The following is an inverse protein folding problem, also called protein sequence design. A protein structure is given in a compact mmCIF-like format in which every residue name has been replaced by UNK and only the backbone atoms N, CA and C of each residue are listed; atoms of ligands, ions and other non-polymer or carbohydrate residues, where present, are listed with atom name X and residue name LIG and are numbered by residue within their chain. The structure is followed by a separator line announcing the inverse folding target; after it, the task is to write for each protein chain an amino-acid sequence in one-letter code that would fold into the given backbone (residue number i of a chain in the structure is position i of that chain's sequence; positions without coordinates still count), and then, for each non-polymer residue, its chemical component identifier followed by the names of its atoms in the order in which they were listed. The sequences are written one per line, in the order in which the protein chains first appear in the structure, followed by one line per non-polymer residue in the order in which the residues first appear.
data_IF_883935356600
#
_entry.id   IF_883935356600
#
_cell.length_a   1.000
_cell.length_b   1.000
_cell.length_c   1.000
_cell.angle_alpha   90.00
_cell.angle_beta   90.00
_cell.angle_gamma   90.00
#
_symmetry.space_group_name_H-M   'P 1'
#
loop_
_entity.id
_entity.type
_entity.pdbx_description
1 polymer ?
#
# COMPACT_ATOMS: atom_id res chain seq x y z
N UNK A 1 4.29 29.73 -23.61
CA UNK A 1 3.22 28.80 -23.97
C UNK A 1 4.18 28.65 -25.68
N UNK A 2 4.33 27.19 -25.94
CA UNK A 2 5.13 27.30 -27.42
C UNK A 2 4.36 27.16 -28.27
N UNK A 3 4.50 27.53 -29.76
CA UNK A 3 3.12 27.17 -30.69
C UNK A 3 2.11 25.99 -30.53
N UNK A 4 2.72 25.26 -30.42
CA UNK A 4 2.17 24.15 -30.38
C UNK A 4 1.62 23.67 -29.04
N UNK A 5 1.15 24.73 -28.02
CA UNK A 5 0.45 24.51 -27.11
C UNK A 5 1.16 23.78 -26.45
N UNK A 6 2.29 23.48 -26.29
CA UNK A 6 3.06 22.85 -25.19
C UNK A 6 3.47 24.60 -23.67
N UNK A 7 4.71 23.78 -22.35
CA UNK A 7 4.75 24.77 -22.14
C UNK A 7 6.66 24.34 -21.55
N UNK A 8 7.38 25.38 -21.74
CA UNK A 8 8.25 25.12 -21.21
C UNK A 8 8.21 25.14 -19.56
N UNK A 9 9.26 24.80 -18.77
CA UNK A 9 8.89 24.60 -17.20
C UNK A 9 10.70 24.25 -16.98
N UNK A 10 11.40 25.37 -16.38
CA UNK A 10 12.57 24.99 -15.59
C UNK A 10 12.48 25.80 -14.28
N UNK A 11 13.53 25.17 -13.48
CA UNK A 11 14.11 25.59 -12.37
C UNK A 11 15.65 25.37 -12.23
N UNK A 12 15.47 25.95 -11.20
CA UNK A 12 16.85 26.25 -10.34
C UNK A 12 16.79 26.02 -8.83
N UNK A 13 17.59 24.68 -8.45
CA UNK A 13 17.73 25.04 -6.82
C UNK A 13 18.99 25.51 -6.67
N UNK A 14 18.87 26.49 -5.78
CA UNK A 14 20.62 27.38 -4.89
C UNK A 14 20.46 27.06 -3.74
N UNK A 15 21.40 26.51 -3.39
CA UNK A 15 22.15 26.97 -1.70
C UNK A 15 22.41 27.90 -1.64
N UNK A 16 21.67 28.95 -1.04
CA UNK A 16 21.92 30.54 -0.51
C UNK A 16 22.94 30.69 0.25
N UNK A 17 23.04 30.14 1.16
CA UNK A 17 23.96 30.12 2.50
C UNK A 17 25.46 30.07 1.77
N UNK A 18 25.60 28.61 0.22
CA UNK A 18 26.95 28.63 -0.17
C UNK A 18 27.02 29.34 -1.43
N UNK A 19 25.74 30.07 -1.79
CA UNK A 19 25.77 30.94 -3.34
C UNK A 19 26.60 30.09 -4.06
N UNK A 20 25.82 28.74 -4.08
CA UNK A 20 26.29 27.77 -5.27
C UNK A 20 24.74 27.04 -6.05
N UNK A 21 24.95 26.72 -7.25
CA UNK A 21 23.56 25.81 -8.05
C UNK A 21 23.56 24.37 -7.44
N UNK A 22 22.70 24.04 -7.13
CA UNK A 22 22.78 22.65 -6.26
C UNK A 22 22.07 21.76 -8.09
N UNK A 23 21.07 22.24 -8.48
CA UNK A 23 20.72 21.84 -9.48
C UNK A 23 19.71 22.62 -10.67
N UNK A 24 19.91 22.08 -12.12
CA UNK A 24 19.05 22.58 -13.00
C UNK A 24 18.26 21.71 -13.65
N UNK A 25 17.29 22.13 -14.09
CA UNK A 25 16.06 20.86 -14.80
C UNK A 25 15.14 21.97 -15.96
N UNK A 26 15.36 21.50 -16.79
CA UNK A 26 13.88 22.33 -18.01
C UNK A 26 13.39 20.99 -18.54
N UNK A 27 12.18 20.77 -19.05
CA UNK A 27 11.63 20.42 -19.51
C UNK A 27 10.01 20.85 -20.66
N UNK A 28 9.89 20.25 -21.09
CA UNK A 28 8.58 20.74 -22.26
C UNK A 28 7.65 19.42 -22.28
N UNK A 29 6.23 20.03 -21.58
CA UNK A 29 5.33 19.55 -21.61
C UNK A 29 3.97 19.72 -22.14
N UNK A 30 2.72 18.94 -22.25
CA UNK A 30 1.46 19.59 -22.43
C UNK A 30 1.16 20.38 -21.30
N UNK A 31 0.21 21.28 -21.55
CA UNK A 31 -0.64 22.09 -20.78
C UNK A 31 -0.98 21.68 -19.46
N UNK A 32 -1.63 20.33 -19.91
CA UNK A 32 -2.52 19.19 -19.48
C UNK A 32 -1.81 18.66 -18.38
N UNK A 33 -0.22 18.43 -18.48
CA UNK A 33 0.45 18.01 -17.76
C UNK A 33 1.32 18.62 -16.76
N UNK A 34 1.06 19.75 -16.72
CA UNK A 34 1.99 20.88 -15.77
C UNK A 34 1.98 20.35 -14.10
N UNK A 35 0.67 19.44 -13.78
CA UNK A 35 0.77 19.04 -12.37
C UNK A 35 1.82 18.31 -12.21
N UNK A 36 1.65 17.11 -13.19
CA UNK A 36 2.92 16.19 -13.03
C UNK A 36 4.49 16.55 -13.49
N UNK A 37 3.94 17.68 -14.03
CA UNK A 37 5.84 18.18 -14.07
C UNK A 37 6.10 19.00 -12.79
N UNK A 38 5.39 19.27 -12.08
CA UNK A 38 5.48 19.58 -10.68
C UNK A 38 5.98 18.71 -9.81
N UNK A 39 4.99 17.75 -10.44
CA UNK A 39 5.90 16.39 -8.87
C UNK A 39 7.08 15.68 -9.48
N UNK A 40 7.09 15.91 -10.87
CA UNK A 40 8.57 15.83 -11.32
C UNK A 40 9.88 16.47 -10.58
N UNK A 41 9.48 18.10 -10.53
CA UNK A 41 10.24 19.11 -10.07
C UNK A 41 10.90 18.34 -8.63
N UNK A 42 9.36 17.99 -8.07
CA UNK A 42 9.54 18.31 -6.48
C UNK A 42 10.34 16.34 -5.92
N UNK A 43 10.42 15.75 -7.11
CA UNK A 43 11.11 14.65 -6.58
C UNK A 43 12.62 14.93 -6.94
N UNK A 44 12.64 15.59 -7.77
CA UNK A 44 14.01 15.97 -8.12
C UNK A 44 14.82 16.53 -7.28
N UNK A 45 13.97 18.10 -6.56
CA UNK A 45 14.63 19.02 -5.50
C UNK A 45 14.59 17.83 -4.04
N UNK A 46 13.36 17.31 -3.70
CA UNK A 46 13.55 16.07 -2.93
C UNK A 46 14.87 15.10 -2.90
N UNK A 47 14.88 14.40 -3.71
CA UNK A 47 16.18 13.62 -3.90
C UNK A 47 17.71 14.33 -4.25
N UNK A 48 17.82 16.12 -4.24
CA UNK A 48 18.94 16.58 -4.55
C UNK A 48 19.25 17.00 -3.21
N UNK A 49 18.04 17.16 -2.21
CA UNK A 49 18.39 17.45 -0.77
C UNK A 49 18.75 16.77 0.62
N UNK A 50 17.75 15.70 -0.01
CA UNK A 50 17.89 14.13 0.90
C UNK A 50 18.55 13.24 0.85
N UNK A 51 18.89 13.12 -0.50
CA UNK A 51 19.64 11.94 -0.96
C UNK A 51 18.63 10.61 -1.47
N UNK A 52 17.04 10.79 -0.56
CA UNK A 52 16.05 9.93 -1.00
C UNK A 52 15.81 10.27 -2.18
N UNK A 53 15.20 8.98 -3.12
CA UNK A 53 14.17 9.26 -4.01
C UNK A 53 12.49 9.91 -3.64
N UNK A 54 12.46 11.10 -4.66
CA UNK A 54 10.86 11.69 -4.53
C UNK A 54 9.72 10.58 -4.71
N UNK A 55 8.56 10.69 -3.89
CA UNK A 55 7.43 10.16 -4.71
C UNK A 55 6.54 10.85 -4.64
N UNK A 56 6.14 12.14 -4.92
CA UNK A 56 5.08 13.15 -5.17
C UNK A 56 5.01 12.67 -6.89
N UNK A 57 5.16 12.45 -7.23
CA UNK A 57 4.75 11.77 -8.96
C UNK A 57 4.28 10.30 -8.68
N UNK A 58 4.32 9.54 -7.81
CA UNK A 58 3.42 8.33 -7.50
C UNK A 58 2.21 8.44 -7.11
N UNK A 59 1.29 7.72 -7.08
CA UNK A 59 0.24 7.37 -7.01
C UNK A 59 -0.38 6.57 -5.37
N UNK A 60 -1.80 6.86 -5.20
CA UNK A 60 -2.16 6.02 -4.56
C UNK A 60 -3.83 5.73 -4.79
N UNK A 61 -4.10 4.65 -4.30
CA UNK A 61 -5.61 3.80 -4.48
C UNK A 61 -5.75 3.88 -3.10
N UNK A 62 -7.59 3.80 -2.79
CA UNK A 62 -8.55 3.75 -1.76
C UNK A 62 -9.99 3.62 -2.07
N UNK A 63 -10.42 3.41 -1.47
CA UNK A 63 -11.69 2.87 -1.45
C UNK A 63 -12.96 4.56 -0.83
N UNK A 64 -13.03 4.36 -0.96
CA UNK A 64 -14.45 5.52 -1.00
C UNK A 64 -15.74 4.87 -0.78
N UNK A 65 -16.52 5.28 0.47
CA UNK A 65 -17.88 5.01 0.70
C UNK A 65 -18.73 6.37 0.84
N UNK A 66 -20.00 5.98 -0.16
CA UNK A 66 -20.28 7.12 -0.30
C UNK A 66 -22.05 7.21 -0.24
N UNK A 67 -22.68 7.14 0.67
CA UNK A 67 -24.40 6.66 0.13
C UNK A 67 -24.19 4.84 0.37
N UNK A 68 -24.85 4.44 -0.28
CA UNK A 68 -25.15 3.08 -1.11
C UNK A 68 -23.94 2.46 -1.70
N UNK A 69 -22.81 3.20 -2.22
CA UNK A 69 -21.78 3.02 -3.15
C UNK A 69 -20.48 2.91 -2.40
N UNK A 70 -19.56 1.65 -2.76
CA UNK A 70 -18.56 1.76 -2.51
C UNK A 70 -17.65 1.78 -4.15
N UNK A 71 -16.67 2.86 -3.96
CA UNK A 71 -16.01 2.79 -5.43
C UNK A 71 -14.02 2.60 -5.08
N UNK A 72 -14.09 2.16 -5.39
CA UNK A 72 -12.27 1.96 -5.50
C UNK A 72 -11.48 3.01 -6.97
N UNK A 73 -11.03 4.11 -5.99
CA UNK A 73 -10.47 5.17 -6.91
C UNK A 73 -8.50 5.15 -6.56
N UNK A 74 -8.15 5.67 -7.54
CA UNK A 74 -6.82 6.20 -7.56
C UNK A 74 -6.90 7.34 -7.90
N UNK A 75 -5.97 8.05 -7.58
CA UNK A 75 -4.89 9.39 -7.28
C UNK A 75 -4.05 9.81 -7.37
N UNK A 76 -3.36 10.52 -7.79
CA UNK A 76 -2.14 11.36 -7.73
C UNK A 76 -1.72 11.51 -5.40
N UNK A 77 -0.56 10.86 -5.39
CA UNK A 77 -0.37 11.01 -3.98
C UNK A 77 -0.54 12.24 -2.88
N UNK A 78 -1.12 13.17 -3.61
CA UNK A 78 -1.71 14.52 -2.92
C UNK A 78 -3.05 14.29 -2.69
N UNK A 79 -4.12 13.61 -3.17
CA UNK A 79 -5.05 12.82 -3.12
C UNK A 79 -5.81 13.41 -4.51
N UNK A 80 -4.96 14.38 -5.14
CA UNK A 80 -5.91 15.40 -6.50
C UNK A 80 -6.49 14.30 -7.28
N UNK A 81 -6.80 14.46 -8.43
CA UNK A 81 -7.15 13.82 -9.97
C UNK A 81 -7.59 12.53 -9.61
N UNK A 82 -8.17 12.47 -8.50
CA UNK A 82 -8.79 11.03 -8.30
C UNK A 82 -9.85 10.37 -9.87
N UNK A 83 -9.64 9.32 -9.75
CA UNK A 83 -10.72 8.69 -10.80
C UNK A 83 -10.85 7.38 -10.23
N UNK A 84 -12.30 6.89 -10.42
CA UNK A 84 -12.73 6.02 -10.14
C UNK A 84 -12.67 4.80 -10.84
N UNK A 85 -11.73 3.36 -10.51
CA UNK A 85 -11.73 2.71 -11.08
C UNK A 85 -12.33 1.50 -11.24
N UNK A 86 -13.56 1.39 -10.09
CA UNK A 86 -14.59 0.74 -9.95
C UNK A 86 -15.65 1.17 -9.06
N UNK A 87 -17.06 0.89 -9.15
CA UNK A 87 -17.98 0.96 -8.40
C UNK A 87 -19.40 0.31 -8.17
N UNK A 88 -19.19 -0.30 -6.65
CA UNK A 88 -20.54 -1.15 -6.60
C UNK A 88 -21.21 -0.78 -5.44
N UNK A 89 -22.68 -1.06 -5.24
CA UNK A 89 -23.33 -0.74 -4.34
C UNK A 89 -22.53 -2.08 -3.31
N UNK A 90 -22.10 -2.90 -3.35
CA UNK A 90 -21.74 -3.87 -2.41
C UNK A 90 -19.87 -3.68 -2.19
N UNK A 91 -19.50 -4.09 -0.84
CA UNK A 91 -17.83 -3.69 -0.77
C UNK A 91 -16.87 -3.57 -1.57
N UNK A 92 -16.09 -2.80 -1.48
CA UNK A 92 -14.47 -3.45 -1.89
C UNK A 92 -13.88 -2.83 -0.89
N UNK A 93 -12.71 -3.84 -1.09
CA UNK A 93 -11.68 -3.57 0.14
C UNK A 93 -10.55 -4.61 -0.17
N UNK A 94 -9.10 -4.17 0.58
CA UNK A 94 -8.17 -4.36 0.21
C UNK A 94 -6.81 -4.17 -1.00
N UNK A 95 -7.24 -2.83 -1.62
CA UNK A 95 -6.47 -2.99 -2.90
C UNK A 95 -4.87 -2.83 -2.28
N UNK A 96 -4.69 -3.65 -3.86
CA UNK A 96 -3.06 -3.80 -3.68
C UNK A 96 -2.60 -3.36 -5.11
N UNK A 97 -1.54 -2.62 -4.97
CA UNK A 97 -0.63 -2.69 -6.29
C UNK A 97 -0.24 -3.00 -6.35
N UNK A 98 -0.14 -3.98 -8.29
CA UNK A 98 1.44 -4.10 -8.91
C UNK A 98 2.28 -3.96 -8.60
N UNK A 99 3.82 -4.28 -8.83
CA UNK A 99 4.98 -3.50 -8.51
C UNK A 99 5.38 -3.34 -9.74
N UNK A 100 4.82 -2.96 -10.58
CA UNK A 100 4.78 -2.40 -12.20
C UNK A 100 3.63 -0.79 -11.65
N UNK A 101 2.64 -1.37 -11.22
CA UNK A 101 1.75 -0.19 -11.16
C UNK A 101 0.99 0.14 -12.57
N UNK A 102 0.46 -0.59 -12.86
CA UNK A 102 -0.24 -1.05 -13.84
C UNK A 102 -1.77 -1.65 -14.00
N UNK A 103 -1.36 -2.45 -12.21
CA UNK A 103 -2.68 -3.31 -12.26
C UNK A 103 -3.25 -2.84 -11.00
N UNK A 104 -3.98 -3.01 -10.48
CA UNK A 104 -4.39 -3.47 -8.86
C UNK A 104 -5.41 -4.66 -8.77
N UNK A 105 -5.03 -5.48 -8.02
CA UNK A 105 -5.72 -6.36 -6.99
C UNK A 105 -6.63 -5.80 -5.96
N UNK A 106 -7.90 -6.38 -6.13
CA UNK A 106 -9.27 -5.76 -4.80
C UNK A 106 -9.70 -6.89 -4.86
N UNK A 107 -10.62 -6.91 -3.33
CA UNK A 107 -11.38 -7.50 -2.99
C UNK A 107 -12.85 -6.79 -4.01
N UNK A 108 -13.63 -7.73 -4.51
CA UNK A 108 -14.95 -7.47 -4.52
C UNK A 108 -15.71 -8.16 -3.72
N UNK A 109 -17.12 -7.40 -3.19
CA UNK A 109 -18.75 -8.31 -3.11
C UNK A 109 -19.11 -8.23 -3.87
N UNK A 110 -19.23 -7.89 -5.38
CA UNK A 110 -20.44 -7.94 -5.99
C UNK A 110 -21.48 -9.24 -6.39
N UNK A 111 -21.09 -10.02 -5.92
CA UNK A 111 -21.31 -11.42 -6.25
C UNK A 111 -21.81 -12.03 -4.90
N UNK A 112 -22.13 -11.33 -4.08
CA UNK A 112 -22.76 -11.43 -2.40
C UNK A 112 -21.61 -12.52 -1.91
N UNK A 113 -20.46 -12.29 -2.23
CA UNK A 113 -18.88 -13.33 -1.86
C UNK A 113 -17.86 -12.99 -2.17
N UNK A 114 -16.57 -12.84 -0.99
CA UNK A 114 -15.69 -11.67 -1.55
C UNK A 114 -14.69 -12.45 -2.74
N UNK A 115 -14.21 -12.05 -3.79
CA UNK A 115 -13.55 -12.72 -5.01
C UNK A 115 -12.44 -11.45 -4.93
N UNK A 116 -11.03 -12.10 -5.09
CA UNK A 116 -9.92 -11.72 -5.54
C UNK A 116 -9.73 -11.19 -7.09
N UNK A 117 -10.30 -10.26 -7.39
CA UNK A 117 -9.80 -9.74 -8.59
C UNK A 117 -8.68 -8.60 -9.64
N UNK A 118 -8.15 -8.98 -10.24
CA UNK A 118 -7.01 -7.93 -10.91
C UNK A 118 -7.31 -7.41 -11.93
N UNK A 119 -6.82 -6.27 -11.60
CA UNK A 119 -7.84 -4.82 -12.86
C UNK A 119 -6.84 -4.67 -13.77
N UNK A 120 -6.54 -4.13 -14.80
CA UNK A 120 -5.81 -2.97 -15.56
C UNK A 120 -5.96 -2.52 -15.80
N UNK A 121 -5.52 -0.91 -15.23
CA UNK A 121 -5.59 0.16 -14.92
C UNK A 121 -5.78 1.14 -16.59
N UNK A 122 -4.84 0.77 -17.46
CA UNK A 122 -4.92 1.59 -18.75
C UNK A 122 -6.13 0.65 -19.77
N UNK A 123 -6.45 -0.24 -19.38
CA UNK A 123 -7.99 -1.15 -20.34
C UNK A 123 -9.31 -1.18 -19.49
N UNK A 124 -8.87 -0.95 -18.53
CA UNK A 124 -10.59 -1.35 -17.36
C UNK A 124 -10.11 -2.80 -17.44
N UNK A 125 -9.72 -3.56 -17.84
CA UNK A 125 -9.56 -5.16 -18.05
C UNK A 125 -9.74 -5.87 -16.82
N UNK A 126 -10.54 -6.63 -16.05
CA UNK A 126 -10.47 -7.38 -14.91
C UNK A 126 -10.53 -8.70 -15.08
N UNK A 127 -9.63 -9.11 -14.56
CA UNK A 127 -10.25 -10.88 -13.86
C UNK A 127 -10.47 -11.41 -12.34
N UNK A 128 -11.08 -12.81 -12.39
CA UNK A 128 -11.24 -13.30 -11.20
C UNK A 128 -9.87 -13.92 -10.86
N UNK A 129 -9.12 -13.60 -10.27
CA UNK A 129 -7.69 -14.61 -9.75
C UNK A 129 -7.98 -15.57 -8.75
N UNK A 130 -9.00 -15.22 -7.67
CA UNK A 130 -9.33 -16.22 -6.37
C UNK A 130 -10.98 -16.27 -6.50
N UNK A 131 -11.98 -17.11 -6.85
CA UNK A 131 -12.76 -17.03 -6.74
C UNK A 131 -13.23 -18.78 -6.51
N UNK A 132 -12.44 -18.83 -5.04
CA UNK A 132 -13.01 -20.78 -4.69
C UNK A 132 -14.32 -20.52 -3.53
N UNK A 133 -14.47 -21.32 -2.97
CA UNK A 133 -15.51 -21.62 -1.89
C UNK A 133 -15.12 -21.08 -0.85
N UNK A 134 -15.94 -20.52 -0.21
CA UNK A 134 -15.75 -19.77 1.01
C UNK A 134 -14.75 -18.15 1.20
N UNK A 135 -13.95 -18.01 1.60
CA UNK A 135 -13.64 -15.96 1.91
C UNK A 135 -12.43 -16.55 0.74
N UNK A 136 -12.46 -15.47 -0.31
CA UNK A 136 -11.39 -14.92 -0.53
C UNK A 136 -10.61 -13.61 -0.19
N UNK A 137 -10.05 -13.51 0.07
CA UNK A 137 -9.14 -11.82 0.50
C UNK A 137 -7.61 -11.56 0.87
N UNK A 138 -7.38 -10.23 1.21
CA UNK A 138 -6.37 -9.88 1.31
C UNK A 138 -5.00 -10.05 0.12
N UNK A 139 -5.16 -10.09 -1.23
CA UNK A 139 -4.32 -9.87 -2.06
C UNK A 139 -2.92 -9.30 -1.82
N UNK A 140 -2.01 -10.03 -1.69
CA UNK A 140 -0.91 -9.33 -1.93
C UNK A 140 0.17 -9.69 -2.98
N UNK A 141 1.26 -8.64 -3.94
CA UNK A 141 1.82 -8.88 -5.21
C UNK A 141 3.20 -9.51 -4.60
N UNK A 142 3.55 -10.68 -5.45
CA UNK A 142 5.20 -10.91 -5.26
C UNK A 142 5.88 -9.55 -5.74
N UNK A 143 7.05 -9.49 -5.44
CA UNK A 143 8.34 -8.54 -6.14
C UNK A 143 7.76 -8.33 -7.59
N UNK A 144 8.08 -9.49 -7.89
CA UNK A 144 8.25 -9.57 -9.79
C UNK A 144 6.72 -9.78 -10.57
N UNK A 145 5.72 -9.77 -9.37
CA UNK A 145 4.64 -9.13 -10.34
C UNK A 145 3.91 -10.43 -11.07
N UNK A 146 4.64 -11.73 -10.95
CA UNK A 146 4.08 -13.20 -11.55
C UNK A 146 3.00 -13.56 -10.35
N UNK A 147 3.15 -13.47 -9.43
CA UNK A 147 1.60 -14.26 -8.63
C UNK A 147 1.71 -13.27 -7.39
N UNK A 148 0.22 -13.58 -6.29
CA UNK A 148 -0.49 -13.39 -5.76
C UNK A 148 -0.43 -14.14 -4.21
N UNK A 149 -0.09 -13.70 -3.34
CA UNK A 149 -0.61 -14.09 -2.16
C UNK A 149 -2.08 -13.77 -1.80
N UNK A 150 -3.00 -14.68 -1.34
CA UNK A 150 -4.15 -14.52 -1.34
C UNK A 150 -4.68 -15.07 0.15
N UNK A 151 -5.39 -14.79 0.77
CA UNK A 151 -6.25 -15.58 2.08
C UNK A 151 -7.34 -16.22 1.46
N UNK A 152 -7.12 -17.57 1.66
CA UNK A 152 -8.62 -18.54 1.13
C UNK A 152 -9.10 -19.78 2.98
N UNK A 153 -10.51 -19.34 2.81
CA UNK A 153 -11.04 -20.24 3.98
C UNK A 153 -11.54 -21.83 2.90
N UNK A 154 -10.44 -22.20 2.66
CA UNK A 154 -11.36 -23.61 1.76
C UNK A 154 -11.00 -24.78 2.75
N UNK A 155 -10.79 -24.89 3.65
CA UNK A 155 -10.46 -26.20 4.67
C UNK A 155 -10.79 -26.00 6.25
N UNK A 156 -12.22 -24.69 5.99
CA UNK A 156 -12.17 -24.48 7.83
C UNK A 156 -11.81 -23.15 8.26
N UNK A 157 -10.50 -22.96 8.46
CA UNK A 157 -10.04 -21.91 8.25
C UNK A 157 -9.45 -21.20 7.37
N UNK A 158 -9.34 -19.69 8.17
CA UNK A 158 -8.03 -18.91 6.65
C UNK A 158 -7.07 -19.35 6.71
N UNK A 159 -6.05 -19.30 5.46
CA UNK A 159 -4.42 -19.81 5.32
C UNK A 159 -4.82 -18.75 3.71
N UNK A 160 -3.23 -18.93 4.32
CA UNK A 160 -2.77 -17.71 2.80
C UNK A 160 -1.92 -19.08 1.80
N UNK A 161 -2.60 -18.81 0.97
CA UNK A 161 -2.49 -19.43 -0.73
C UNK A 161 -1.59 -18.64 -1.59
N UNK A 162 -0.75 -19.18 -2.59
CA UNK A 162 -0.56 -18.63 -3.87
C UNK A 162 -1.24 -18.85 -5.02
N UNK A 163 -1.31 -17.96 -5.99
CA UNK A 163 -1.98 -17.81 -7.08
C UNK A 163 -1.37 -17.16 -8.24
N UNK A 164 -0.67 -17.58 -9.75
CA UNK A 164 -0.51 -16.90 -10.47
C UNK A 164 -1.49 -15.52 -10.98
N UNK A 165 -0.70 -14.69 -11.36
CA UNK A 165 -1.70 -13.16 -11.38
C UNK A 165 -2.48 -13.09 -12.34
N UNK A 166 -2.58 -14.33 -13.59
CA UNK A 166 -3.78 -15.21 -14.54
C UNK A 166 -4.54 -15.85 -13.51
N UNK A 167 -4.67 -15.96 -12.54
CA UNK A 167 -5.20 -16.94 -11.55
C UNK A 167 -5.03 -18.31 -11.74
N UNK A 168 -4.82 -18.91 -12.51
CA UNK A 168 -4.09 -20.29 -12.40
C UNK A 168 -2.97 -20.70 -11.04
N UNK A 169 -2.24 -21.69 -11.17
CA UNK A 169 -1.11 -22.49 -10.04
C UNK A 169 -1.59 -22.27 -8.79
N UNK A 170 -2.65 -22.40 -8.32
CA UNK A 170 -3.22 -22.37 -6.86
C UNK A 170 -2.12 -23.21 -6.22
N UNK A 171 -1.32 -22.86 -4.79
CA UNK A 171 -0.71 -23.52 -3.99
C UNK A 171 -1.05 -23.23 -2.61
N UNK A 172 -1.14 -24.25 -1.56
CA UNK A 172 -1.18 -23.41 -0.23
C UNK A 172 -0.20 -23.04 0.51
N UNK A 173 -0.06 -22.21 0.73
CA UNK A 173 1.55 -21.74 1.44
C UNK A 173 1.31 -22.16 3.63
N UNK A 174 0.37 -21.78 4.17
CA UNK A 174 0.46 -21.85 5.55
C UNK A 174 -0.67 -22.93 5.80
N UNK A 175 -0.02 -23.22 7.06
CA UNK A 175 -0.97 -24.65 7.40
C UNK A 175 -0.50 -24.19 9.26
N UNK A 176 -2.18 -23.72 9.97
CA UNK A 176 -2.12 -23.32 11.25
C UNK A 176 -3.46 -23.85 11.38
N UNK A 177 -3.71 -23.79 13.15
CA UNK A 177 -4.79 -23.91 13.58
C UNK A 177 -5.82 -22.48 13.97
N UNK A 178 -4.82 -21.24 13.42
CA UNK A 178 -5.17 -20.10 13.30
C UNK A 178 -6.22 -19.63 12.45
N UNK A 179 -5.96 -18.59 12.43
CA UNK A 179 -6.34 -17.21 11.25
C UNK A 179 -5.11 -17.12 10.88
N UNK A 180 -4.58 -17.09 9.33
CA UNK A 180 -3.53 -16.70 9.02
C UNK A 180 -4.14 -15.56 7.96
N UNK A 181 -3.63 -13.96 8.06
CA UNK A 181 -4.54 -13.10 7.03
C UNK A 181 -3.38 -12.10 7.25
N UNK A 182 -3.59 -10.90 6.01
CA UNK A 182 -2.54 -10.04 5.67
C UNK A 182 -1.44 -10.65 5.46
N UNK A 183 -1.52 -11.48 3.96
CA UNK A 183 0.14 -11.28 3.86
C UNK A 183 0.73 -10.02 3.15
N UNK A 184 2.38 -10.08 2.93
CA UNK A 184 2.63 -8.99 2.73
C UNK A 184 4.14 -9.54 2.20
N UNK A 185 4.80 -9.98 0.82
CA UNK A 185 6.03 -10.19 0.50
C UNK A 185 7.16 -9.31 0.99
N UNK A 186 8.50 -9.94 1.36
CA UNK A 186 9.54 -9.32 1.50
C UNK A 186 9.87 -8.70 0.31
N UNK A 187 10.95 -8.05 0.21
CA UNK A 187 11.46 -6.97 -1.49
C UNK A 187 12.18 -8.32 -2.50
N UNK A 188 12.36 -9.04 -1.73
CA UNK A 188 13.39 -10.08 -2.43
C UNK A 188 12.58 -10.87 -2.49
N UNK A 189 11.27 -11.09 -2.15
CA UNK A 189 10.28 -12.30 -2.38
C UNK A 189 10.22 -13.57 -1.90
N UNK A 190 11.52 -13.54 -1.41
CA UNK A 190 11.79 -15.32 -0.41
C UNK A 190 10.61 -15.50 0.87
N UNK A 191 10.51 -14.20 1.48
CA UNK A 191 9.75 -14.63 2.78
C UNK A 191 8.13 -13.81 2.97
N UNK A 192 7.09 -13.83 3.23
CA UNK A 192 5.86 -13.33 3.69
C UNK A 192 5.99 -12.63 5.17
N UNK A 193 5.41 -11.63 5.86
CA UNK A 193 5.35 -11.69 6.88
C UNK A 193 3.75 -11.07 6.87
N UNK A 194 2.72 -11.43 7.71
CA UNK A 194 1.15 -12.01 7.82
C UNK A 194 0.68 -11.64 9.04
N UNK A 195 -0.34 -11.23 9.52
CA UNK A 195 -1.28 -11.35 10.68
C UNK A 195 -1.76 -13.21 10.89
N UNK A 196 -1.47 -13.52 12.08
CA UNK A 196 -1.80 -14.66 12.68
C UNK A 196 -2.40 -14.56 13.88
N UNK A 197 -3.70 -15.60 14.75
CA UNK A 197 -4.01 -15.47 16.01
C UNK A 197 -3.38 -16.88 16.49
N UNK A 198 -2.40 -17.67 15.62
CA UNK A 198 -2.13 -19.08 16.00
C UNK A 198 -1.30 -18.95 17.42
N UNK A 199 -1.00 -17.80 17.97
CA UNK A 199 -0.73 -17.78 19.64
C UNK A 199 -1.39 -17.07 20.55
N UNK A 200 -2.68 -17.71 20.07
CA UNK A 200 -4.42 -17.22 20.97
C UNK A 200 -4.48 -15.47 20.82
N UNK A 201 -3.69 -14.72 20.20
CA UNK A 201 -4.36 -13.25 19.70
C UNK A 201 -3.44 -12.47 18.39
N UNK A 202 -3.89 -11.94 17.88
CA UNK A 202 -3.34 -11.52 16.25
C UNK A 202 -2.12 -10.79 16.43
N UNK A 203 -0.96 -11.32 16.17
CA UNK A 203 0.33 -10.95 15.98
C UNK A 203 1.32 -11.19 14.44
N UNK A 204 2.12 -10.17 14.00
CA UNK A 204 2.67 -10.38 13.18
C UNK A 204 3.92 -11.76 13.22
N UNK A 205 3.64 -12.56 12.01
CA UNK A 205 4.46 -13.91 11.93
C UNK A 205 5.30 -13.43 10.75
N UNK A 206 6.25 -14.50 10.73
CA UNK A 206 6.96 -14.64 9.14
C UNK A 206 7.37 -15.96 8.76
N UNK A 207 7.14 -16.59 7.07
CA UNK A 207 7.36 -17.62 6.69
C UNK A 207 8.15 -17.41 5.76
N UNK A 208 8.98 -18.58 4.97
CA UNK A 208 9.23 -18.80 3.96
C UNK A 208 8.57 -19.07 2.24
N UNK A 209 8.34 -18.47 2.03
CA UNK A 209 8.08 -19.01 0.48
C UNK A 209 8.58 -19.85 -0.37
N UNK A 210 7.64 -21.09 0.45
CA UNK A 210 8.58 -22.56 -0.36
C UNK A 210 7.13 -23.58 -1.33
N UNK A 211 7.63 -24.06 -1.80
CA UNK A 211 6.56 -24.89 -2.97
C UNK A 211 5.70 -25.84 -2.40
N UNK A 212 6.10 -26.00 -0.74
CA UNK A 212 5.46 -26.69 0.07
C UNK A 212 4.79 -26.13 1.18
N UNK A 213 2.97 -26.10 1.59
CA UNK A 213 2.70 -25.72 2.41
C UNK A 213 3.35 -25.93 4.20
N UNK A 214 3.54 -25.19 4.65
CA UNK A 214 3.91 -25.41 6.19
C UNK A 214 3.43 -24.57 7.28
N UNK A 215 3.92 -25.12 8.32
CA UNK A 215 3.35 -24.50 9.66
C UNK A 215 4.11 -23.93 10.59
N UNK A 216 5.53 -23.95 9.93
CA UNK A 216 6.76 -23.36 10.54
C UNK A 216 6.73 -21.78 10.21
N UNK A 217 6.43 -20.90 11.35
CA UNK A 217 6.47 -19.50 11.42
C UNK A 217 7.17 -19.14 12.88
N UNK A 218 7.95 -17.54 12.39
CA UNK A 218 8.57 -17.16 13.51
C UNK A 218 7.62 -15.86 13.60
N UNK A 219 7.41 -15.71 14.91
CA UNK A 219 6.50 -14.46 15.66
C UNK A 219 7.98 -13.21 15.68
N UNK A 220 6.97 -12.10 15.05
CA UNK A 220 7.95 -11.07 15.24
C UNK A 220 7.26 -9.86 15.89
N UNK A 221 6.38 -9.88 16.96
CA UNK A 221 5.87 -9.10 17.33
C UNK A 221 5.69 -9.66 19.11
N UNK A 222 5.88 -9.36 19.81
CA UNK A 222 6.04 -9.31 21.47
C UNK A 222 5.12 -8.40 22.35
N UNK A 223 5.92 -7.55 21.73
CA UNK A 223 4.99 -6.04 22.59
C UNK A 223 3.32 -5.90 22.51
N UNK A 224 2.79 -5.73 22.91
CA UNK A 224 1.08 -5.74 22.92
C UNK A 224 0.03 -7.29 23.12
N UNK A 225 -0.82 -7.00 22.88
CA UNK A 225 -1.76 -8.02 22.40
C UNK A 225 -2.49 -7.75 21.18
N UNK A 226 -2.10 -7.07 20.26
CA UNK A 226 -2.94 -7.07 18.96
C UNK A 226 -2.05 -6.32 17.92
N UNK A 227 -1.41 -6.53 17.43
CA UNK A 227 -0.50 -6.50 16.23
C UNK A 227 -1.35 -7.07 14.77
N UNK A 228 -1.13 -5.95 13.75
CA UNK A 228 -2.38 -6.66 12.29
C UNK A 228 -1.24 -5.06 11.69
N UNK A 229 -2.30 -6.30 9.92
CA UNK A 229 -1.48 -5.13 8.69
C UNK A 229 -0.20 -4.73 8.57
N UNK A 230 0.45 -6.00 8.71
CA UNK A 230 2.21 -5.70 8.39
C UNK A 230 2.61 -5.21 6.84
N UNK A 231 3.09 -4.38 6.86
CA UNK A 231 3.67 -3.74 5.01
C UNK A 231 5.48 -4.24 5.52
N UNK A 232 6.32 -4.89 4.88
CA UNK A 232 7.65 -4.58 5.11
C UNK A 232 8.12 -3.23 4.46
N UNK A 233 9.35 -2.66 4.72
CA UNK A 233 10.22 -2.00 4.69
C UNK A 233 10.45 -1.93 3.00
N UNK A 234 10.81 -1.30 2.37
CA UNK A 234 10.99 -1.63 0.55
C UNK A 234 12.62 -2.44 1.04
N UNK A 235 13.68 -1.27 1.81
CA UNK A 235 15.16 -2.16 2.11
C UNK A 235 15.19 -3.50 2.83
N UNK A 236 13.44 -4.00 3.29
CA UNK A 236 13.61 -5.09 3.82
C UNK A 236 14.09 -5.17 6.00
N UNK A 237 14.69 -4.00 6.38
CA UNK A 237 14.89 -4.30 7.59
C UNK A 237 14.01 -3.96 8.63
N UNK A 238 12.80 -3.62 7.87
CA UNK A 238 11.99 -3.56 9.18
C UNK A 238 10.49 -3.71 8.43
N UNK A 239 9.64 -3.27 9.14
CA UNK A 239 7.86 -3.19 8.66
C UNK A 239 7.19 -2.06 9.75
N UNK A 240 5.91 -1.98 8.85
CA UNK A 240 4.84 -0.93 9.52
C UNK A 240 3.33 -1.63 9.83
N UNK A 241 3.16 -1.73 10.78
CA UNK A 241 1.81 -2.72 11.17
C UNK A 241 0.99 -1.57 12.00
N UNK A 242 -0.24 -1.67 12.41
CA UNK A 242 -1.31 -1.50 13.33
C UNK A 242 -1.08 -2.04 14.90
N UNK A 243 -0.73 -1.33 15.46
CA UNK A 243 -0.43 -1.66 17.43
C UNK A 243 -1.08 -1.47 17.69
N UNK A 244 -2.12 -2.12 18.66
CA UNK A 244 -3.27 -1.91 19.75
C UNK A 244 -2.15 -0.90 21.06
N UNK A 245 -3.07 0.37 20.55
CA UNK A 245 -2.01 0.82 22.29
C UNK A 245 -3.56 1.16 23.47
N UNK A 246 -3.68 -0.02 24.24
CA UNK A 246 -4.71 0.36 25.49
C UNK A 246 -5.83 0.20 24.72
N UNK A 247 -6.77 1.36 24.43
CA UNK A 247 -8.05 1.60 23.60
C UNK A 247 -7.77 2.23 22.39
N UNK A 248 -6.36 2.31 21.50
CA UNK A 248 -6.42 3.08 20.48
C UNK A 248 -5.70 1.80 19.46
N UNK A 249 -5.78 2.21 18.18
CA UNK A 249 -4.93 1.52 17.34
C UNK A 249 -4.23 2.29 16.92
N UNK A 250 -3.13 2.20 16.19
CA UNK A 250 -1.93 3.15 16.03
C UNK A 250 -1.11 2.46 15.24
N UNK A 251 -0.27 3.44 13.81
CA UNK A 251 0.45 2.91 13.16
C UNK A 251 2.05 2.80 14.03
N UNK A 252 2.34 1.73 13.88
CA UNK A 252 4.14 1.29 14.36
C UNK A 252 4.57 0.88 13.25
N UNK A 253 6.03 1.30 13.41
CA UNK A 253 6.77 0.19 12.53
C UNK A 253 7.58 -0.30 13.72
N UNK A 254 8.41 -1.52 13.13
CA UNK A 254 9.49 -2.16 14.05
C UNK A 254 10.59 -2.59 12.92
N UNK A 255 11.57 -2.55 13.64
CA UNK A 255 13.09 -2.70 13.39
C UNK A 255 13.17 -3.90 13.70
N UNK A 256 13.75 -5.07 12.64
CA UNK A 256 13.65 -6.38 12.30
C UNK A 256 15.08 -7.06 12.95
N UNK A 257 16.26 -6.16 13.09
CA UNK A 257 17.28 -6.59 13.36
C UNK A 257 17.51 -6.24 15.52
N UNK A 258 16.61 -4.69 15.85
CA UNK A 258 16.82 -4.44 17.38
C UNK A 258 15.57 -4.86 17.91
N UNK A 259 14.05 -5.15 17.30
CA UNK A 259 13.48 -5.35 17.21
C UNK A 259 12.25 -4.30 18.25
N UNK A 260 12.91 -3.27 18.45
CA UNK A 260 12.36 -1.86 18.66
C UNK A 260 10.94 -1.70 17.69
N UNK A 261 10.24 -1.41 18.74
CA UNK A 261 8.60 -0.97 18.43
C UNK A 261 8.68 0.90 18.06
N UNK A 262 8.56 1.37 17.48
CA UNK A 262 8.29 2.75 17.33
C UNK A 262 6.63 3.10 17.27
N UNK A 263 5.58 3.38 17.99
CA UNK A 263 4.50 4.27 17.58
C UNK A 263 4.82 5.13 16.84
N UNK A 264 3.91 5.76 15.42
CA UNK A 264 4.45 6.77 15.09
C UNK A 264 2.90 8.22 15.15
N UNK A 265 1.88 7.32 15.40
CA UNK A 265 0.58 7.73 15.74
C UNK A 265 0.13 7.85 17.02
N UNK A 266 -0.65 9.00 17.52
CA UNK A 266 -1.57 9.09 18.67
C UNK A 266 -2.98 9.11 18.56
N UNK A 267 -3.22 8.75 16.94
CA UNK A 267 -5.24 8.96 17.31
C UNK A 267 -5.85 7.67 17.64
N UNK A 268 -7.46 7.86 17.63
CA UNK A 268 -7.83 6.71 18.08
C UNK A 268 -8.26 5.52 17.13
N UNK A 269 -8.26 5.58 16.43
CA UNK A 269 -8.40 4.62 15.31
C UNK A 269 -7.48 5.13 14.30
N UNK A 270 -6.67 4.10 13.64
CA UNK A 270 -5.61 3.98 12.44
C UNK A 270 -5.92 2.55 11.78
N UNK A 271 -5.71 2.33 10.42
CA UNK A 271 -5.87 1.27 9.72
C UNK A 271 -5.01 1.44 8.45
N UNK A 272 -5.15 -0.29 7.73
CA UNK A 272 -4.42 -0.32 6.35
C UNK A 272 -3.42 0.57 6.41
N UNK A 273 -1.98 0.59 7.27
CA UNK A 273 -0.79 1.60 6.59
C UNK A 273 -0.23 0.68 5.33
N UNK A 274 0.15 2.03 4.31
CA UNK A 274 0.61 1.22 3.58
C UNK A 274 2.30 2.34 3.18
N UNK A 275 3.47 1.74 3.56
CA UNK A 275 4.89 2.61 3.27
C UNK A 275 4.64 3.10 1.76
N UNK A 276 5.06 4.19 1.90
CA UNK A 276 5.74 5.01 0.73
C UNK A 276 6.63 4.45 0.17
N UNK A 277 7.07 4.14 -1.23
CA UNK A 277 8.04 3.29 -2.19
C UNK A 277 9.24 4.14 -1.80
N UNK A 278 9.58 5.18 -0.77
CA UNK A 278 11.27 5.60 -0.19
C UNK A 278 11.04 5.02 1.25
N UNK A 279 9.93 4.54 1.42
CA UNK A 279 10.40 4.34 3.30
C UNK A 279 9.96 5.58 4.30
N UNK A 280 9.97 7.12 3.13
CA UNK A 280 9.66 7.79 4.07
C UNK A 280 8.79 8.34 4.52
N UNK A 281 7.53 8.16 4.37
CA UNK A 281 5.94 7.97 4.80
C UNK A 281 5.08 7.26 4.82
N UNK A 282 4.41 6.79 5.69
CA UNK A 282 3.72 5.99 5.28
C UNK A 282 1.75 6.24 5.25
N UNK A 283 1.10 6.29 4.36
CA UNK A 283 0.36 6.59 4.13
C UNK A 283 -1.04 5.22 5.08
N UNK A 284 -2.01 5.89 5.70
CA UNK A 284 -3.09 5.43 6.34
C UNK A 284 -4.47 6.04 6.60
N UNK A 285 -5.99 5.09 7.08
CA UNK A 285 -6.82 5.48 7.16
C UNK A 285 -6.85 5.63 8.46
N UNK A 286 -7.78 7.00 8.86
CA UNK A 286 -8.05 7.11 10.43
C UNK A 286 -9.32 7.84 10.27
N UNK A 287 -9.92 7.77 11.57
CA UNK A 287 -11.34 8.62 11.69
C UNK A 287 -11.28 10.15 12.57
N UNK A 288 -11.87 10.82 11.62
CA UNK A 288 -12.12 12.18 12.27
C UNK A 288 -13.25 12.42 12.42
N UNK A 289 -14.11 12.32 13.75
CA UNK A 289 -15.30 12.83 13.77
C UNK A 289 -16.28 11.79 13.05
N UNK A 290 -15.94 10.92 13.28
CA UNK A 290 -16.73 9.63 12.56
C UNK A 290 -17.01 9.57 11.14
N UNK A 291 -15.83 9.98 10.73
CA UNK A 291 -15.54 10.00 9.36
C UNK A 291 -14.70 9.62 8.98
N UNK A 292 -13.87 8.46 7.92
CA UNK A 292 -12.89 7.82 7.54
C UNK A 292 -12.42 8.54 6.64
N UNK A 293 -11.06 9.54 6.47
CA UNK A 293 -9.81 9.81 6.19
C UNK A 293 -8.87 9.45 5.39
N UNK A 294 -7.83 9.91 4.84
CA UNK A 294 -6.55 9.58 4.79
C UNK A 294 -5.63 10.89 5.62
N UNK A 295 -4.51 9.90 6.12
CA UNK A 295 -3.59 10.47 6.86
C UNK A 295 -2.11 10.08 6.26
N UNK A 296 -1.21 10.85 6.31
CA UNK A 296 0.42 10.45 5.93
C UNK A 296 0.88 10.82 7.04
N UNK A 297 2.00 10.01 7.55
CA UNK A 297 3.07 10.22 8.76
C UNK A 297 4.12 9.76 8.30
N UNK A 298 5.39 10.62 8.35
CA UNK A 298 6.52 10.66 8.58
C UNK A 298 7.11 9.01 9.14
N UNK A 299 8.33 8.07 8.57
CA UNK A 299 8.58 7.14 9.39
C UNK A 299 9.09 7.14 10.82
N UNK A 300 9.80 8.13 11.20
CA UNK A 300 10.03 9.11 12.24
C UNK A 300 9.12 9.80 13.33
N UNK A 301 7.82 9.52 12.91
CA UNK A 301 6.58 10.43 13.64
C UNK A 301 6.42 11.55 13.88
N UNK A 302 7.48 12.33 13.16
CA UNK A 302 7.62 14.08 13.09
C UNK A 302 6.75 14.72 12.31
N UNK A 303 6.24 14.14 11.56
CA UNK A 303 5.45 14.60 10.48
C UNK A 303 4.21 13.95 10.13
N UNK A 304 3.15 14.21 10.15
CA UNK A 304 1.70 14.51 10.54
C UNK A 304 0.86 15.24 9.45
N UNK A 305 0.54 14.64 8.11
CA UNK A 305 -0.65 15.69 7.24
C UNK A 305 -1.61 14.73 7.05
N UNK A 306 -2.87 15.27 6.92
CA UNK A 306 -3.89 14.82 6.04
C UNK A 306 -4.00 14.99 4.47
N UNK A 307 -4.38 14.24 3.68
CA UNK A 307 -5.04 14.22 2.23
C UNK A 307 -5.97 14.44 2.47
N UNK A 308 -6.43 15.61 2.25
CA UNK A 308 -7.52 16.56 1.52
C UNK A 308 -8.37 15.71 0.25
N UNK A 309 -9.09 14.82 1.00
CA UNK A 309 -10.26 14.58 0.13
C UNK A 309 -11.70 14.65 0.61
N UNK A 310 -12.41 14.91 -0.97
CA UNK A 310 -13.75 16.00 -0.53
C UNK A 310 -14.85 15.03 -0.06
N UNK A 311 -14.78 13.80 -0.26
CA UNK A 311 -16.06 12.76 -0.71
C UNK A 311 -15.98 11.58 0.30
N UNK A 312 -17.14 11.24 1.01
CA UNK A 312 -17.22 10.30 1.67
C UNK A 312 -16.35 9.68 2.59
N UNK A 313 -16.56 8.89 3.04
CA UNK A 313 -16.01 7.47 4.36
C UNK A 313 -14.78 7.09 3.59
N UNK A 314 -13.47 7.22 3.97
CA UNK A 314 -12.03 6.65 3.13
C UNK A 314 -11.82 6.01 3.79
N UNK A 315 -11.07 4.62 3.47
CA UNK A 315 -10.77 3.72 3.98
C UNK A 315 -9.63 3.08 2.82
N UNK A 316 -9.09 2.06 3.62
CA UNK A 316 -8.18 0.88 2.92
C UNK A 316 -6.86 1.60 1.92
N UNK A 317 -6.37 2.40 2.19
CA UNK A 317 -5.17 2.86 1.45
C UNK A 317 -4.52 2.04 0.95
N UNK A 318 -3.73 2.35 -0.21
CA UNK A 318 -2.38 1.64 -0.86
C UNK A 318 -1.79 2.84 -1.24
N UNK A 319 -0.29 2.35 -1.20
CA UNK A 319 0.33 3.82 -2.04
C UNK A 319 1.04 2.71 -2.92
N UNK A 320 1.03 3.51 -4.45
CA UNK A 320 1.52 2.76 -5.86
C UNK A 320 2.97 2.82 -5.71
N UNK A 321 3.74 2.10 -6.14
CA UNK A 321 5.03 2.52 -6.66
C UNK A 321 5.60 3.23 -7.49
N UNK A 322 6.77 3.29 -7.56
CA UNK A 322 7.19 4.16 -8.10
C UNK A 322 7.19 4.39 -10.04
N UNK A 323 6.99 5.48 -10.58
CA UNK A 323 6.98 5.14 -12.08
C UNK A 323 8.04 4.39 -12.88
N UNK A 324 7.59 3.95 -13.74
CA UNK A 324 8.79 3.74 -14.40
C UNK A 324 9.81 4.52 -14.97
N UNK A 325 9.72 6.09 -14.98
CA UNK A 325 10.47 6.57 -15.08
C UNK A 325 11.72 7.57 -14.17
N UNK A 326 11.21 6.89 -12.91
CA UNK A 326 11.91 6.82 -11.76
C UNK A 326 12.95 6.02 -11.09
N UNK A 327 12.41 4.75 -11.84
CA UNK A 327 12.87 3.92 -11.14
C UNK A 327 14.31 3.65 -12.70
N UNK A 328 15.69 3.50 -11.10
CA UNK A 328 17.14 3.67 -11.91
C UNK A 328 17.43 1.92 -11.77
#
# INVERSE_FOLDING_TARGET
MLPDGQVGVGFYLMDVAKQVQLTEYTMIVPADRLRAAAHQIADIIYEKLTGDVGVFSTRIAYVVKQSNKYALQVADADGFNAQSIIEYSEPIISPAWSPDGTQIAYVSFENKKPIVYVQTLATRARKAVANFKGSNSAPAWSPDGKRLAVVLSLQGGSQIFLVNADGSGLQRLSQSSGIDTEPNFSPDGQTIIFTSDRGGSPQIYRMAVTESASGAAERLTFEGSYNVSPHHSRDGRGFTFIHRNGANFNVAVQDLATRQVQLLTDSRFDESPSPAPNDRMILYATEIKGRGILGVVSSDGKIRQEISIQAGDIREPAWGPLPKSIRR
#
